data_IF_976743120000
#
_entry.id   IF_976743120000
#
_cell.length_a   1.000
_cell.length_b   1.000
_cell.length_c   1.000
_cell.angle_alpha   90.00
_cell.angle_beta   90.00
_cell.angle_gamma   90.00
#
_symmetry.space_group_name_H-M   'P 1'
#
loop_
_entity.id
_entity.type
_entity.pdbx_description
1 polymer ?
#
# COMPACT_ATOMS: atom_id res chain seq x y z
N UNK A 1 23.11 20.98 0.86
CA UNK A 1 22.33 20.37 -0.45
C UNK A 1 22.32 19.51 -0.91
N UNK A 2 21.87 18.32 -0.39
CA UNK A 2 21.68 16.87 -0.56
C UNK A 2 20.38 16.42 -1.54
N UNK A 3 20.96 16.07 -2.45
CA UNK A 3 20.01 15.69 -3.57
C UNK A 3 19.75 14.21 -3.35
N UNK A 4 18.70 14.28 -2.64
CA UNK A 4 17.59 12.36 -2.31
C UNK A 4 17.16 12.45 -4.05
N UNK A 5 17.60 11.27 -4.18
CA UNK A 5 17.81 10.23 -5.54
C UNK A 5 16.52 9.76 -5.01
N UNK A 6 15.92 9.94 -6.40
CA UNK A 6 14.30 9.05 -6.56
C UNK A 6 14.84 7.66 -6.47
N UNK A 7 14.37 6.84 -5.73
CA UNK A 7 14.22 5.12 -5.43
C UNK A 7 13.13 4.97 -7.17
N UNK A 8 14.47 5.34 -8.11
CA UNK A 8 12.95 4.42 -9.29
C UNK A 8 13.94 2.96 -9.16
N UNK A 9 12.84 2.07 -8.97
CA UNK A 9 12.97 0.61 -9.40
C UNK A 9 12.40 0.48 -10.41
N UNK A 10 13.77 0.40 -11.19
CA UNK A 10 13.56 0.16 -12.89
C UNK A 10 13.40 -1.02 -12.83
N UNK A 11 11.32 -1.63 -12.76
CA UNK A 11 10.86 -2.29 -12.84
C UNK A 11 10.87 -2.15 -14.16
N UNK A 12 10.90 -2.79 -15.37
CA UNK A 12 10.84 -2.68 -17.04
C UNK A 12 9.45 -3.37 -17.38
N UNK A 13 8.65 -3.47 -16.54
CA UNK A 13 6.92 -3.42 -16.29
C UNK A 13 6.74 -2.89 -14.67
N UNK A 14 6.09 -2.02 -14.41
CA UNK A 14 5.62 -1.49 -13.27
C UNK A 14 4.51 -1.94 -12.99
N UNK A 15 3.80 -2.70 -12.03
CA UNK A 15 2.59 -3.47 -11.78
C UNK A 15 1.30 -2.28 -12.24
N UNK A 16 0.52 -2.40 -13.21
CA UNK A 16 -0.11 -1.68 -13.52
C UNK A 16 -1.65 -1.99 -12.68
N UNK A 17 -2.65 -1.40 -11.91
CA UNK A 17 -3.65 -1.21 -11.71
C UNK A 17 -4.54 -2.56 -12.67
N UNK A 18 -4.57 -2.34 -13.90
CA UNK A 18 -5.38 -2.92 -14.86
C UNK A 18 -5.02 -4.31 -15.73
N UNK A 19 -3.39 -4.69 -15.29
CA UNK A 19 -3.13 -5.94 -14.95
C UNK A 19 -3.72 -7.04 -13.83
N UNK A 20 -4.00 -6.46 -13.06
CA UNK A 20 -4.45 -7.07 -11.47
C UNK A 20 -6.25 -7.85 -11.83
N UNK A 21 -6.25 -9.30 -11.95
CA UNK A 21 -6.85 -10.01 -12.27
C UNK A 21 -8.67 -9.86 -11.10
N UNK A 22 -9.25 -8.92 -11.46
CA UNK A 22 -9.88 -8.19 -10.75
C UNK A 22 -10.73 -9.60 -10.32
N UNK A 23 -11.27 -10.26 -10.40
CA UNK A 23 -12.36 -11.34 -9.92
C UNK A 23 -13.79 -11.05 -9.26
N UNK A 24 -13.31 -11.42 -8.09
CA UNK A 24 -14.64 -10.74 -6.61
C UNK A 24 -14.14 -9.07 -6.45
N UNK A 25 -13.20 -8.82 -6.62
CA UNK A 25 -12.64 -7.36 -6.45
C UNK A 25 -12.66 -6.15 -6.55
N UNK A 26 -14.02 -6.03 -7.37
CA UNK A 26 -14.36 -5.19 -8.44
C UNK A 26 -14.64 -3.82 -7.47
N UNK A 27 -15.19 -3.76 -6.14
CA UNK A 27 -15.44 -2.71 -4.85
C UNK A 27 -13.92 -2.30 -4.54
N UNK A 28 -12.94 -3.51 -4.57
CA UNK A 28 -11.40 -2.88 -3.85
C UNK A 28 -10.96 -2.12 -5.24
N UNK A 29 -11.11 -2.41 -6.13
CA UNK A 29 -10.67 -1.75 -7.49
C UNK A 29 -11.01 -0.53 -7.56
N UNK A 30 -12.20 -0.06 -7.79
CA UNK A 30 -12.70 1.08 -7.51
C UNK A 30 -12.39 2.44 -6.10
N UNK A 31 -12.46 1.62 -5.06
CA UNK A 31 -12.27 2.44 -4.21
C UNK A 31 -10.49 2.76 -4.41
N UNK A 32 -9.60 1.65 -4.75
CA UNK A 32 -7.99 2.40 -4.81
C UNK A 32 -8.46 3.10 -6.43
N UNK A 33 -8.90 3.04 -7.06
CA UNK A 33 -8.54 4.01 -8.17
C UNK A 33 -9.29 5.74 -7.95
N UNK A 34 -10.32 5.71 -7.08
CA UNK A 34 -11.34 6.76 -6.68
C UNK A 34 -10.63 7.35 -5.18
N UNK A 35 -9.47 6.34 -4.85
CA UNK A 35 -8.51 7.58 -3.63
C UNK A 35 -7.47 8.42 -3.70
N UNK A 36 -7.63 8.53 -5.01
CA UNK A 36 -6.78 9.84 -5.42
C UNK A 36 -7.31 11.04 -5.85
N UNK A 37 -8.68 10.50 -6.01
CA UNK A 37 -9.24 11.94 -6.16
C UNK A 37 -9.72 12.92 -5.18
N UNK A 38 -10.28 14.27 -5.08
CA UNK A 38 -10.24 15.06 -4.28
C UNK A 38 -11.28 14.42 -2.80
N UNK A 39 -12.63 13.69 -3.75
CA UNK A 39 -13.42 13.66 -2.56
C UNK A 39 -13.09 11.67 -2.14
N UNK A 40 -12.10 10.87 -2.44
CA UNK A 40 -11.89 9.86 -1.91
C UNK A 40 -10.74 10.02 -0.38
N UNK A 41 -11.17 8.22 -0.02
CA UNK A 41 -10.79 8.07 0.64
C UNK A 41 -9.44 7.95 1.11
N UNK A 42 -8.70 8.94 2.24
CA UNK A 42 -7.57 9.39 2.23
C UNK A 42 -6.86 8.27 3.15
N UNK A 43 -7.21 6.93 3.59
CA UNK A 43 -6.93 6.21 4.32
C UNK A 43 -7.48 5.06 3.60
N UNK A 44 -6.76 3.91 2.94
CA UNK A 44 -6.76 2.45 2.47
C UNK A 44 -6.22 1.47 3.26
N UNK A 45 -6.98 0.35 3.77
CA UNK A 45 -6.34 -0.80 4.02
C UNK A 45 -6.94 -1.87 3.43
N UNK A 46 -5.80 -2.48 2.78
CA UNK A 46 -6.23 -3.71 2.03
C UNK A 46 -5.90 -5.15 3.04
N UNK A 47 -6.10 -5.98 3.26
CA UNK A 47 -6.13 -7.03 3.71
C UNK A 47 -6.18 -8.39 2.77
N UNK A 48 -5.52 -9.71 3.10
CA UNK A 48 -5.91 -10.68 2.40
C UNK A 48 -4.60 -11.61 2.64
N UNK A 49 -4.85 -12.57 2.34
CA UNK A 49 -3.95 -14.09 2.57
C UNK A 49 -2.57 -13.94 1.59
N UNK A 50 -1.44 -14.54 1.87
CA UNK A 50 -0.43 -14.02 1.15
C UNK A 50 -0.12 -14.95 -0.55
N UNK A 51 0.57 -14.15 -1.43
CA UNK A 51 -0.15 -14.36 -3.01
C UNK A 51 -1.53 -13.94 -3.47
N UNK A 52 -2.51 -13.08 -2.70
CA UNK A 52 -3.68 -12.53 -3.01
C UNK A 52 -3.21 -11.23 -3.69
N UNK A 53 -1.97 -10.60 -4.04
CA UNK A 53 -1.77 -9.74 -4.92
C UNK A 53 -1.79 -8.09 -4.03
N UNK A 54 -1.76 -8.32 -2.93
CA UNK A 54 -1.18 -6.28 -1.92
C UNK A 54 -0.24 -5.76 -2.63
N UNK A 55 0.94 -6.68 -2.47
CA UNK A 55 1.73 -5.90 -3.16
C UNK A 55 1.84 -5.11 -4.82
N UNK A 56 0.98 -6.12 -5.34
CA UNK A 56 0.73 -5.68 -6.82
C UNK A 56 -0.18 -4.59 -6.72
N UNK A 57 -1.17 -4.66 -5.71
CA UNK A 57 -2.46 -3.19 -6.03
C UNK A 57 -1.59 -1.86 -5.66
N UNK A 58 -0.62 -1.87 -4.12
CA UNK A 58 0.43 -0.81 -3.44
C UNK A 58 0.99 -0.20 -4.51
N UNK A 59 1.66 -0.71 -5.59
CA UNK A 59 2.72 -0.56 -6.83
C UNK A 59 1.56 -0.13 -8.03
N UNK A 60 0.56 -0.86 -8.60
CA UNK A 60 -0.02 -0.34 -9.06
C UNK A 60 -0.57 0.85 -9.23
N UNK A 61 -1.43 0.95 -7.50
CA UNK A 61 -1.51 2.34 -7.25
C UNK A 61 -0.59 3.60 -7.00
N UNK A 62 0.74 3.01 -6.73
CA UNK A 62 1.98 4.35 -6.44
C UNK A 62 2.03 4.69 -8.68
N UNK A 63 2.08 3.44 -9.22
CA UNK A 63 2.57 3.85 -10.44
C UNK A 63 1.13 4.78 -11.00
N UNK A 64 -0.20 4.56 -11.18
CA UNK A 64 -1.32 5.20 -11.02
C UNK A 64 -0.97 6.61 -10.18
N UNK A 65 -0.66 6.80 -9.57
CA UNK A 65 -0.45 7.89 -8.96
C UNK A 65 1.08 9.13 -9.68
N UNK A 66 1.57 8.47 -10.22
CA UNK A 66 2.88 8.82 -11.04
C UNK A 66 2.05 9.38 -11.99
N UNK A 67 1.52 8.44 -12.90
CA UNK A 67 0.68 9.07 -14.30
C UNK A 67 -0.03 10.10 -14.20
N UNK A 68 -1.19 10.64 -13.37
CA UNK A 68 -1.46 11.77 -12.69
C UNK A 68 -0.61 12.44 -11.99
N UNK A 69 1.09 12.75 -12.08
CA UNK A 69 1.77 13.66 -11.66
C UNK A 69 1.59 13.65 -10.11
N UNK A 70 1.47 13.13 -9.53
CA UNK A 70 1.36 12.85 -7.71
C UNK A 70 2.98 12.23 -7.33
N UNK A 71 3.81 12.80 -6.02
CA UNK A 71 4.76 12.54 -5.51
C UNK A 71 3.91 11.09 -4.72
N UNK A 72 5.01 10.07 -4.91
CA UNK A 72 4.33 9.07 -3.98
C UNK A 72 5.50 7.88 -3.73
N UNK A 73 5.26 7.24 -2.43
CA UNK A 73 6.67 6.43 -1.93
C UNK A 73 5.88 4.90 -2.18
N UNK A 74 6.56 3.62 -2.04
CA UNK A 74 6.34 2.70 -1.65
C UNK A 74 7.35 2.06 -0.20
N UNK A 75 6.73 1.90 0.31
CA UNK A 75 7.65 1.00 1.73
C UNK A 75 7.05 -0.71 1.76
N UNK A 76 8.03 -1.06 0.92
CA UNK A 76 8.14 -2.47 1.51
C UNK A 76 8.36 -3.12 3.04
N UNK A 77 7.91 -2.79 3.86
CA UNK A 77 8.15 -3.32 5.74
C UNK A 77 9.17 -4.56 5.72
N UNK A 78 8.88 -5.26 5.03
CA UNK A 78 9.55 -6.63 4.96
C UNK A 78 11.20 -6.28 5.27
N UNK A 79 11.33 -5.32 4.40
CA UNK A 79 12.70 -4.91 4.47
C UNK A 79 13.11 -3.63 5.83
N UNK A 80 12.33 -3.73 6.85
CA UNK A 80 12.21 -2.59 7.96
C UNK A 80 13.54 -2.91 8.40
N UNK A 81 14.21 -4.06 8.96
CA UNK A 81 15.38 -4.81 9.79
C UNK A 81 16.86 -4.15 9.02
N UNK A 82 16.30 -3.21 7.34
CA UNK A 82 17.69 -2.79 7.07
C UNK A 82 17.80 -1.73 7.29
N UNK A 83 16.28 -0.80 7.79
CA UNK A 83 16.31 0.79 7.59
C UNK A 83 15.88 0.92 8.90
N UNK A 84 16.47 2.35 9.18
CA UNK A 84 15.89 2.68 10.63
C UNK A 84 14.51 3.44 10.47
N UNK A 85 13.58 3.96 11.58
CA UNK A 85 12.32 4.13 11.60
C UNK A 85 12.14 5.97 11.26
N UNK A 86 13.94 6.71 11.23
CA UNK A 86 13.44 7.88 10.45
C UNK A 86 13.73 8.03 9.25
N UNK A 87 13.05 6.98 8.52
CA UNK A 87 13.39 6.65 6.46
C UNK A 87 11.91 7.77 6.49
N UNK A 88 11.30 7.37 7.81
CA UNK A 88 9.73 7.81 7.79
C UNK A 88 9.51 9.22 7.82
N UNK A 89 10.84 9.98 7.59
CA UNK A 89 10.70 11.89 7.95
C UNK A 89 10.43 12.57 7.12
N UNK A 90 9.36 12.96 6.30
CA UNK A 90 9.49 13.69 4.85
C UNK A 90 8.72 13.30 4.60
N UNK A 91 7.67 11.94 4.67
CA UNK A 91 7.23 11.41 4.15
C UNK A 91 5.67 12.27 4.03
N UNK A 92 5.23 12.75 4.65
CA UNK A 92 4.56 13.72 4.70
C UNK A 92 3.86 14.77 3.73
N UNK A 93 4.99 14.76 3.32
CA UNK A 93 5.26 16.02 2.17
C UNK A 93 4.83 15.69 0.93
N UNK A 94 4.81 14.25 0.54
CA UNK A 94 4.16 13.44 -0.68
C UNK A 94 2.67 13.95 -0.82
N UNK A 95 2.45 13.01 -1.60
CA UNK A 95 0.97 12.73 -2.42
C UNK A 95 -0.10 11.71 -1.92
N UNK A 96 1.10 10.20 -2.22
CA UNK A 96 0.63 8.99 -1.55
C UNK A 96 1.85 8.37 -0.98
N UNK A 97 1.38 7.85 0.28
CA UNK A 97 2.64 6.80 0.94
C UNK A 97 2.04 5.28 0.81
N UNK A 98 2.51 4.18 0.27
CA UNK A 98 2.16 2.86 0.31
C UNK A 98 3.14 2.22 1.08
N UNK A 99 2.37 1.67 2.12
CA UNK A 99 3.14 0.73 3.10
C UNK A 99 3.17 -1.13 2.95
N UNK A 100 3.84 -1.86 2.73
CA UNK A 100 3.42 -3.09 2.11
C UNK A 100 4.13 -3.62 3.30
N UNK A 101 2.98 -4.49 3.65
CA UNK A 101 3.22 -5.50 5.19
C UNK A 101 3.67 -5.21 6.64
N UNK A 102 2.54 -4.12 6.75
CA UNK A 102 2.31 -3.30 8.46
C UNK A 102 2.34 -4.70 9.16
N UNK A 103 2.35 -5.70 9.17
CA UNK A 103 1.81 -6.66 10.08
C UNK A 103 3.50 -7.14 10.65
N UNK A 104 4.58 -6.86 9.86
CA UNK A 104 6.01 -7.14 9.80
C UNK A 104 6.83 -6.29 10.99
N UNK A 105 6.36 -4.94 11.17
CA UNK A 105 6.52 -3.91 12.29
C UNK A 105 5.96 -4.06 13.42
N UNK A 106 5.13 -5.46 13.58
CA UNK A 106 4.29 -5.30 15.26
C UNK A 106 4.83 -5.72 15.73
N UNK A 107 5.03 -5.05 17.30
CA UNK A 107 5.69 -5.81 18.53
C UNK A 107 7.10 -4.79 18.47
N UNK A 108 7.38 -3.94 17.05
CA UNK A 108 8.39 -3.31 17.04
C UNK A 108 8.22 -1.62 18.27
N UNK A 109 8.45 -1.24 19.12
CA UNK A 109 7.64 0.14 19.71
C UNK A 109 8.61 0.90 19.03
N UNK A 110 9.47 1.14 18.52
CA UNK A 110 10.03 2.22 17.99
C UNK A 110 9.31 2.84 15.68
N UNK A 111 9.56 1.69 15.77
CA UNK A 111 8.60 1.33 14.40
C UNK A 111 6.70 2.42 14.32
N UNK A 112 6.45 1.36 15.41
CA UNK A 112 4.81 1.50 15.42
C UNK A 112 4.89 2.83 15.93
N UNK A 113 5.77 3.58 16.85
CA UNK A 113 5.62 5.38 17.67
C UNK A 113 6.28 5.92 16.20
N UNK A 114 6.91 5.65 15.43
CA UNK A 114 7.21 6.43 14.57
C UNK A 114 6.04 6.41 12.90
N UNK A 115 5.33 5.62 12.65
CA UNK A 115 4.27 5.68 11.94
C UNK A 115 3.39 5.90 12.69
N UNK A 116 2.48 5.89 13.90
CA UNK A 116 1.58 6.82 14.26
C UNK A 116 2.34 8.11 14.23
N UNK A 117 3.20 8.78 14.62
CA UNK A 117 4.12 10.17 14.51
C UNK A 117 3.31 10.21 12.81
N UNK A 118 4.18 9.53 12.39
CA UNK A 118 3.70 10.17 10.38
C UNK A 118 2.25 10.11 9.92
N UNK A 119 1.45 9.45 10.58
CA UNK A 119 0.22 8.60 10.42
C UNK A 119 -0.76 10.11 10.91
N UNK A 120 -0.23 10.77 11.75
CA UNK A 120 -0.46 11.83 12.44
C UNK A 120 -0.44 13.11 11.04
N UNK A 121 1.30 13.43 10.80
CA UNK A 121 1.34 14.77 10.36
C UNK A 121 0.86 14.18 8.59
N UNK A 122 0.95 12.93 8.09
CA UNK A 122 0.35 12.96 7.23
C UNK A 122 -1.18 13.17 6.88
N UNK A 123 -2.12 12.87 7.81
CA UNK A 123 -3.66 13.23 7.95
C UNK A 123 -3.72 15.36 7.52
N UNK A 124 -2.88 15.86 8.58
CA UNK A 124 -2.76 17.20 9.01
C UNK A 124 -1.86 18.00 7.62
N UNK A 125 -1.28 17.45 6.86
CA UNK A 125 -1.02 17.57 5.34
C UNK A 125 -1.66 16.81 4.40
N UNK A 126 -2.98 16.18 4.60
CA UNK A 126 -3.76 15.83 3.75
C UNK A 126 -2.96 14.91 2.17
N UNK A 127 -2.19 14.27 3.25
CA UNK A 127 -1.28 13.14 2.53
C UNK A 127 -1.84 11.77 2.70
N UNK A 128 -2.45 11.55 1.04
CA UNK A 128 -3.17 9.98 1.60
C UNK A 128 -1.63 8.88 1.50
N UNK A 129 -2.89 7.66 2.67
CA UNK A 129 -1.88 6.93 2.90
C UNK A 129 -2.33 5.31 2.47
N UNK A 130 -1.53 4.39 2.09
CA UNK A 130 -2.41 2.87 1.47
C UNK A 130 -1.84 1.89 2.42
N UNK A 131 -2.46 1.23 2.78
CA UNK A 131 -1.70 0.16 3.57
C UNK A 131 -2.33 -0.92 3.34
N UNK A 132 -0.72 -2.45 3.42
CA UNK A 132 -1.27 -3.46 3.30
C UNK A 132 -0.93 -4.60 4.13
N UNK A 133 -1.84 -5.72 4.54
CA UNK A 133 -1.34 -6.96 5.71
C UNK A 133 -1.89 -7.61 5.59
N UNK A 134 -1.49 -8.76 5.71
CA UNK A 134 -2.23 -10.54 6.15
C UNK A 134 -3.49 -10.47 6.68
N UNK A 135 -3.55 -9.35 7.81
CA UNK A 135 -5.47 -9.79 8.39
C UNK A 135 -5.58 -8.02 8.49
N UNK A 136 -7.35 -7.75 8.37
CA UNK A 136 -7.94 -6.47 9.04
C UNK A 136 -7.33 -5.81 10.29
N UNK A 137 -7.69 -4.77 10.59
CA UNK A 137 -6.88 -4.19 11.26
C UNK A 137 -7.11 -4.51 12.60
N UNK A 138 -8.32 -5.07 13.66
CA UNK A 138 -9.09 -5.26 14.42
C UNK A 138 -8.13 -6.51 14.87
N UNK A 139 -7.33 -7.23 13.80
CA UNK A 139 -6.86 -8.50 14.40
C UNK A 139 -5.48 -8.62 14.21
N UNK A 140 -4.76 -6.95 13.58
CA UNK A 140 -3.65 -6.54 13.34
C UNK A 140 -3.13 -7.07 14.80
N UNK A 141 -1.47 -7.43 14.58
CA UNK A 141 -0.47 -7.77 15.72
C UNK A 141 0.04 -6.48 15.99
N UNK A 142 -0.47 -4.66 16.00
CA UNK A 142 0.06 -3.86 16.43
C UNK A 142 -0.01 -3.75 17.95
N UNK A 143 1.16 -3.54 18.15
CA UNK A 143 0.88 -3.44 19.91
C UNK A 143 -0.03 -1.76 20.29
N UNK A 144 0.71 -1.03 19.89
CA UNK A 144 0.20 0.72 19.83
C UNK A 144 -1.08 0.76 19.64
N UNK A 145 -2.02 1.08 20.61
CA UNK A 145 -3.61 0.90 20.59
C UNK A 145 -4.13 2.15 19.90
N UNK A 146 -3.57 3.36 19.96
CA UNK A 146 -3.40 4.45 19.02
C UNK A 146 -3.27 4.01 17.50
N UNK A 147 -1.99 3.55 16.99
CA UNK A 147 -1.68 2.97 15.48
C UNK A 147 -2.93 2.71 15.38
N UNK A 148 -3.15 1.16 15.69
CA UNK A 148 -4.22 0.37 15.62
C UNK A 148 -5.57 1.16 15.42
N UNK A 149 -5.98 1.96 15.92
CA UNK A 149 -7.43 3.13 16.12
C UNK A 149 -6.95 3.20 14.91
N UNK A 150 -5.93 4.59 14.88
CA UNK A 150 -5.51 4.83 13.37
C UNK A 150 -5.73 4.05 11.78
N UNK A 151 -5.32 2.92 12.00
CA UNK A 151 -5.46 1.64 11.11
C UNK A 151 -6.66 1.46 10.37
N UNK A 152 -7.65 1.43 11.06
CA UNK A 152 -8.50 1.40 12.02
C UNK A 152 -10.03 2.08 10.79
N UNK A 153 -9.63 3.12 11.30
CA UNK A 153 -10.02 4.29 10.86
C UNK A 153 -10.50 4.63 9.19
N UNK A 154 -9.55 4.22 8.63
CA UNK A 154 -9.47 4.58 7.00
C UNK A 154 -10.76 2.94 6.44
N UNK A 155 -11.02 3.00 5.01
CA UNK A 155 -11.45 2.38 4.39
C UNK A 155 -10.86 0.77 4.21
N UNK A 156 -11.27 0.13 5.46
CA UNK A 156 -10.57 -1.43 5.14
C UNK A 156 -11.41 -2.43 4.17
N UNK A 157 -10.45 -2.78 2.94
CA UNK A 157 -11.06 -3.97 2.03
C UNK A 157 -10.36 -5.50 2.44
N UNK A 158 -10.86 -6.32 2.18
CA UNK A 158 -10.38 -7.59 2.19
C UNK A 158 -10.54 -7.78 0.26
N UNK A 159 -8.84 -8.67 0.11
CA UNK A 159 -8.67 -8.76 -1.09
C UNK A 159 -8.91 -10.29 -1.02
N UNK A 160 -10.28 -10.96 -1.70
CA UNK A 160 -10.82 -12.11 -2.55
C UNK A 160 -9.69 -12.66 -3.36
N UNK A 161 -9.35 -13.66 -2.60
CA UNK A 161 -8.21 -14.65 -3.59
C UNK A 161 -9.53 -14.86 -4.65
N UNK A 162 -7.99 -15.58 -6.05
CA UNK A 162 -8.93 -15.91 -7.25
C UNK A 162 -9.40 -17.15 -7.40
N UNK A 163 -10.22 -17.50 -8.14
CA UNK A 163 -10.99 -18.57 -8.21
C UNK A 163 -10.14 -19.69 -9.07
N UNK A 164 -10.69 -20.42 -9.71
CA UNK A 164 -9.64 -21.46 -10.82
C UNK A 164 -10.07 -21.06 -12.04
N UNK A 165 -10.86 -20.00 -12.11
CA UNK A 165 -11.32 -19.52 -13.67
C UNK A 165 -10.43 -17.85 -13.20
N UNK A 166 -10.28 -17.43 -11.99
CA UNK A 166 -9.58 -16.08 -12.14
C UNK A 166 -7.76 -16.41 -12.41
N UNK A 167 -7.61 -17.72 -12.03
CA UNK A 167 -5.86 -18.26 -11.78
C UNK A 167 -5.67 -18.51 -13.03
N UNK A 168 -6.46 -19.17 -14.03
CA UNK A 168 -6.14 -19.36 -15.69
C UNK A 168 -5.68 -18.05 -16.18
N UNK A 169 -6.38 -17.12 -15.90
CA UNK A 169 -6.55 -15.90 -16.30
C UNK A 169 -5.40 -14.89 -16.51
N UNK A 170 -4.97 -15.05 -15.19
CA UNK A 170 -3.85 -15.15 -14.48
C UNK A 170 -2.51 -15.30 -15.27
N UNK A 171 -2.45 -16.57 -15.58
CA UNK A 171 -1.32 -17.49 -16.41
C UNK A 171 -1.69 -17.25 -17.18
N UNK A 172 -2.56 -17.05 -18.02
CA UNK A 172 -2.91 -16.66 -19.35
C UNK A 172 -2.33 -15.34 -20.13
N UNK A 173 -2.47 -14.60 -19.05
CA UNK A 173 -2.07 -13.10 -19.09
C UNK A 173 -0.35 -13.00 -18.70
N UNK A 174 0.17 -13.47 -17.65
CA UNK A 174 1.61 -13.73 -17.45
C UNK A 174 2.16 -14.48 -18.72
N UNK A 175 1.93 -15.57 -19.20
CA UNK A 175 2.00 -15.78 -20.45
C UNK A 175 2.52 -15.02 -21.72
N UNK A 176 1.48 -14.07 -22.21
CA UNK A 176 1.45 -13.43 -23.44
C UNK A 176 2.47 -12.11 -22.86
N UNK A 177 2.50 -11.74 -22.04
CA UNK A 177 3.13 -10.67 -21.26
C UNK A 177 4.79 -11.08 -21.89
N UNK A 178 5.35 -12.61 -21.62
CA UNK A 178 6.58 -12.90 -22.22
C UNK A 178 7.05 -13.15 -23.02
N UNK A 179 6.04 -13.40 -24.06
CA UNK A 179 6.24 -13.81 -24.96
C UNK A 179 6.54 -12.25 -26.37
#
# INVERSE_FOLDING_TARGET
>A
MSRQLPLSLGLQHAPSLDDFVVGRNQTLIEALRHSLDPTGEPVLYLFGPNGCGRSHLLLGQCAQAEQRGLRCAYLALRDHAKLAPGILDGLETLDLIAFDDIQLIAREAVWEEALFALFNRCRDHGTRMLFSADCGPAASPIQLPDLRSRLAWGLSLSIQPLDDQGRLELLQSLATRRA
#
